data_IF_880326807553
#
_entry.id   IF_880326807553
#
_cell.length_a   1.000
_cell.length_b   1.000
_cell.length_c   1.000
_cell.angle_alpha   90.00
_cell.angle_beta   90.00
_cell.angle_gamma   90.00
#
_symmetry.space_group_name_H-M   'P 1'
#
loop_
_entity.id
_entity.type
_entity.pdbx_description
1 polymer ?
#
# COMPACT_ATOMS: atom_id res chain seq x y z
N UNK A 1 -38.07 13.00 -25.47
CA UNK A 1 -37.97 12.62 -24.64
C UNK A 1 -37.40 13.00 -23.24
N UNK A 2 -38.76 12.69 -21.84
CA UNK A 2 -38.50 13.62 -20.82
C UNK A 2 -37.09 13.76 -20.28
N UNK A 3 -36.58 14.59 -20.28
CA UNK A 3 -35.37 14.69 -19.53
C UNK A 3 -35.32 13.87 -18.28
N UNK A 4 -34.91 12.54 -17.65
CA UNK A 4 -35.31 11.82 -16.77
C UNK A 4 -33.86 12.83 -15.45
N UNK A 5 -32.63 13.23 -16.15
CA UNK A 5 -31.32 13.55 -15.65
C UNK A 5 -31.83 14.58 -14.06
N UNK A 6 -32.72 15.35 -14.28
CA UNK A 6 -33.00 15.94 -13.30
C UNK A 6 -33.62 15.22 -12.21
N UNK A 7 -34.59 13.98 -12.74
CA UNK A 7 -34.55 13.33 -11.64
C UNK A 7 -33.95 12.24 -10.74
N UNK A 8 -32.76 11.83 -11.44
CA UNK A 8 -31.50 11.28 -10.85
C UNK A 8 -31.40 12.01 -9.71
N UNK A 9 -30.59 11.28 -8.78
CA UNK A 9 -30.41 11.73 -7.40
C UNK A 9 -28.85 12.07 -7.20
N UNK A 10 -28.26 13.27 -6.94
CA UNK A 10 -27.30 13.40 -7.21
C UNK A 10 -26.26 12.85 -6.55
N UNK A 11 -26.51 12.03 -5.21
CA UNK A 11 -25.95 11.18 -4.76
C UNK A 11 -26.51 9.65 -4.39
N UNK A 12 -26.01 9.05 -4.72
CA UNK A 12 -26.43 7.04 -4.47
C UNK A 12 -26.72 7.34 -3.03
N UNK A 13 -28.25 6.54 -2.84
CA UNK A 13 -28.48 6.46 -0.88
C UNK A 13 -27.15 5.10 -0.85
N UNK A 14 -27.29 4.21 -2.06
CA UNK A 14 -26.51 2.50 -1.94
C UNK A 14 -24.65 2.73 -1.72
N UNK A 15 -24.60 3.71 -2.26
CA UNK A 15 -23.01 4.35 -2.33
C UNK A 15 -22.56 4.78 -0.79
N UNK A 16 -23.70 5.97 -0.50
CA UNK A 16 -23.22 6.23 0.77
C UNK A 16 -23.13 5.25 1.81
N UNK A 17 -24.31 4.24 1.54
CA UNK A 17 -24.69 3.26 2.60
C UNK A 17 -23.59 1.97 2.61
N UNK A 18 -22.73 2.09 1.32
CA UNK A 18 -21.68 1.00 1.43
C UNK A 18 -20.07 1.68 2.02
N UNK A 19 -20.11 3.22 1.62
CA UNK A 19 -19.04 3.58 2.17
C UNK A 19 -19.29 3.62 3.88
N UNK A 20 -20.29 4.08 4.37
CA UNK A 20 -20.55 4.06 5.43
C UNK A 20 -20.18 2.18 6.93
N UNK A 21 -20.19 1.54 5.53
CA UNK A 21 -19.88 0.08 6.36
C UNK A 21 -18.14 0.16 6.53
N UNK A 22 -17.50 1.00 5.87
CA UNK A 22 -16.28 0.93 5.45
C UNK A 22 -15.36 1.67 6.72
N UNK A 23 -16.26 3.10 7.02
CA UNK A 23 -15.89 4.02 7.98
C UNK A 23 -16.63 3.04 9.24
N UNK A 24 -17.42 2.71 9.62
CA UNK A 24 -17.55 2.05 10.82
C UNK A 24 -16.69 0.82 10.92
N UNK A 25 -16.55 -0.10 10.17
CA UNK A 25 -15.35 -1.04 10.09
C UNK A 25 -13.60 -0.49 10.80
N UNK A 26 -13.40 0.80 9.82
CA UNK A 26 -12.10 1.30 10.43
C UNK A 26 -12.38 2.40 11.84
N UNK A 27 -13.45 2.56 12.27
CA UNK A 27 -13.70 3.22 13.46
C UNK A 27 -13.80 2.21 14.99
N UNK A 28 -13.73 0.77 14.56
CA UNK A 28 -13.70 -0.29 15.55
C UNK A 28 -12.07 -0.97 15.27
N UNK A 29 -11.31 -0.39 14.92
CA UNK A 29 -10.00 -0.59 14.81
C UNK A 29 -9.10 -0.34 15.89
N UNK A 30 -8.23 -0.96 16.77
CA UNK A 30 -7.46 -0.18 17.66
C UNK A 30 -6.00 0.85 16.85
N UNK A 31 -6.15 1.48 17.35
CA UNK A 31 -4.85 2.49 16.58
C UNK A 31 -3.71 1.76 17.20
N UNK A 32 -2.67 1.90 15.64
CA UNK A 32 -1.40 1.28 15.75
C UNK A 32 -0.84 2.34 16.74
N UNK A 33 0.30 1.29 17.80
CA UNK A 33 1.18 1.92 18.54
C UNK A 33 2.35 2.02 18.31
N UNK A 34 3.20 1.64 17.13
CA UNK A 34 4.45 1.75 16.36
C UNK A 34 3.96 3.04 15.00
N UNK A 35 5.19 3.77 14.26
CA UNK A 35 5.22 4.07 13.40
C UNK A 35 5.53 3.39 12.03
N UNK A 36 4.41 3.42 11.25
CA UNK A 36 4.18 2.71 9.70
C UNK A 36 5.67 3.06 8.97
N UNK A 37 6.12 1.40 8.15
CA UNK A 37 7.36 1.44 7.57
C UNK A 37 6.50 2.32 6.39
N UNK A 38 4.97 2.42 5.64
CA UNK A 38 4.81 2.97 4.42
C UNK A 38 4.70 4.39 4.93
N UNK A 39 5.03 5.07 5.56
CA UNK A 39 4.58 6.54 5.62
C UNK A 39 6.16 7.29 5.97
N UNK A 40 7.53 6.16 6.30
CA UNK A 40 8.50 6.94 6.49
C UNK A 40 9.11 7.79 5.86
N UNK A 41 9.04 8.06 4.57
CA UNK A 41 9.45 8.55 3.79
C UNK A 41 8.51 10.09 3.74
N UNK A 42 7.89 10.35 4.16
CA UNK A 42 6.76 11.59 4.43
C UNK A 42 7.40 12.75 4.92
N UNK A 43 7.89 13.89 4.05
CA UNK A 43 7.98 15.22 3.31
C UNK A 43 7.94 15.75 4.33
N UNK A 44 7.92 15.56 5.57
CA UNK A 44 7.11 16.60 6.91
C UNK A 44 7.66 15.71 8.03
N UNK A 45 8.89 15.95 8.57
CA UNK A 45 8.87 15.17 9.95
C UNK A 45 8.25 15.83 11.01
N UNK A 46 7.53 16.19 10.78
CA UNK A 46 6.84 16.78 12.03
C UNK A 46 5.41 15.65 12.19
N UNK A 47 5.58 15.68 10.61
CA UNK A 47 4.27 14.08 10.60
C UNK A 47 4.22 13.46 10.94
N UNK A 48 5.66 13.11 10.64
CA UNK A 48 6.57 11.64 11.32
C UNK A 48 6.07 11.49 13.43
N UNK A 49 6.95 12.67 13.43
CA UNK A 49 6.58 12.52 14.82
C UNK A 49 5.56 12.66 15.67
N UNK A 50 4.08 13.20 14.97
CA UNK A 50 3.30 13.29 16.04
C UNK A 50 2.47 12.13 15.45
N UNK A 51 2.59 11.00 14.36
CA UNK A 51 2.51 9.78 14.18
C UNK A 51 3.04 8.76 14.71
N UNK A 52 4.42 8.99 15.10
CA UNK A 52 5.43 7.96 15.92
C UNK A 52 4.49 8.38 17.85
N UNK A 53 4.00 9.50 17.89
CA UNK A 53 3.88 9.56 19.45
C UNK A 53 2.33 9.64 19.50
N UNK A 54 1.47 8.82 17.94
CA UNK A 54 0.39 9.00 18.69
C UNK A 54 -0.63 9.93 18.36
N UNK A 55 0.01 10.90 18.43
CA UNK A 55 -0.67 12.23 18.75
C UNK A 55 -1.29 12.67 17.36
N UNK A 56 -1.60 12.19 16.52
CA UNK A 56 -2.70 12.03 15.60
C UNK A 56 -3.31 11.34 15.04
N UNK A 57 -4.22 11.04 14.70
CA UNK A 57 -4.67 9.70 13.89
C UNK A 57 -5.11 10.01 12.46
N UNK A 58 -4.74 9.56 11.08
CA UNK A 58 -5.11 10.60 9.89
C UNK A 58 -7.05 9.87 9.76
N UNK A 59 -7.95 10.37 9.09
CA UNK A 59 -9.14 10.34 9.06
C UNK A 59 -9.48 9.80 7.66
N UNK A 60 -10.04 8.47 7.08
CA UNK A 60 -10.20 8.21 5.80
C UNK A 60 -11.76 8.50 5.22
N UNK A 61 -12.41 9.10 4.39
CA UNK A 61 -13.23 8.53 3.62
C UNK A 61 -14.22 7.18 3.77
N UNK A 62 -15.21 7.03 3.69
CA UNK A 62 -15.30 5.29 3.21
C UNK A 62 -14.86 5.21 1.55
N UNK A 63 -15.21 6.07 0.37
CA UNK A 63 -14.41 5.78 -0.77
C UNK A 63 -13.09 5.36 -0.77
N UNK A 64 -12.10 6.14 0.20
CA UNK A 64 -10.81 6.16 0.29
C UNK A 64 -10.48 4.68 1.08
N UNK A 65 -11.27 4.12 2.16
CA UNK A 65 -11.25 2.83 2.45
C UNK A 65 -11.45 1.50 1.58
N UNK A 66 -12.55 2.05 0.49
CA UNK A 66 -12.40 1.32 -0.89
C UNK A 66 -11.66 0.94 -1.22
N UNK A 67 -11.12 2.40 -1.63
CA UNK A 67 -9.65 2.08 -2.52
C UNK A 67 -8.62 1.39 -2.02
N UNK A 68 -8.56 1.00 -0.62
CA UNK A 68 -6.91 0.33 -0.03
C UNK A 68 -7.59 -0.83 0.19
N UNK A 69 -9.13 -1.70 0.16
CA UNK A 69 -9.94 -2.68 -0.07
C UNK A 69 -8.74 -3.79 -1.30
N UNK A 70 -9.28 -2.50 -2.93
CA UNK A 70 -9.46 -2.62 -3.76
C UNK A 70 -7.57 -3.31 -4.20
N UNK A 71 -6.43 -2.27 -3.38
CA UNK A 71 -5.57 -2.50 -3.24
C UNK A 71 -5.15 -4.05 -2.59
N UNK A 72 -5.88 -4.22 -1.75
CA UNK A 72 -5.47 -5.54 -1.04
C UNK A 72 -5.63 -6.79 -2.16
N UNK A 73 -7.08 -6.54 -2.87
CA UNK A 73 -7.40 -7.62 -3.46
C UNK A 73 -6.46 -7.52 -4.75
N UNK A 74 -5.99 -6.79 -4.96
CA UNK A 74 -4.71 -6.69 -6.48
C UNK A 74 -3.56 -6.95 -5.79
N UNK A 75 -3.23 -7.12 -4.56
CA UNK A 75 -1.65 -7.57 -3.84
C UNK A 75 -1.91 -9.81 -4.48
N UNK A 76 -3.33 -9.82 -3.73
CA UNK A 76 -3.46 -11.39 -3.91
C UNK A 76 -3.40 -11.51 -5.31
N UNK A 77 -4.04 -11.10 -6.03
CA UNK A 77 -3.79 -11.53 -8.14
C UNK A 77 -2.64 -11.52 -8.24
N UNK A 78 -1.50 -10.12 -8.25
CA UNK A 78 -0.25 -10.13 -8.40
C UNK A 78 0.52 -11.16 -7.67
N UNK A 79 0.13 -11.65 -6.53
CA UNK A 79 1.38 -12.54 -6.04
C UNK A 79 1.15 -14.05 -6.86
N UNK A 80 -0.08 -14.21 -7.11
CA UNK A 80 -0.91 -15.81 -7.85
C UNK A 80 -0.24 -15.10 -9.33
N UNK A 81 -0.09 -14.56 -9.84
CA UNK A 81 0.61 -14.39 -11.58
C UNK A 81 2.01 -14.37 -11.54
N UNK A 82 2.42 -13.84 -10.49
CA UNK A 82 4.21 -14.33 -9.78
C UNK A 82 3.93 -15.61 -10.16
N UNK A 83 3.84 -16.30 -8.99
CA UNK A 83 3.77 -17.62 -8.95
C UNK A 83 3.36 -18.76 -10.28
N UNK A 84 2.47 -17.79 -10.67
CA UNK A 84 1.74 -18.68 -12.45
C UNK A 84 3.41 -18.93 -13.14
N UNK A 85 3.53 -17.41 -13.62
CA UNK A 85 4.76 -17.83 -13.63
C UNK A 85 6.14 -17.72 -13.47
N UNK A 86 6.31 -18.89 -12.74
CA UNK A 86 7.38 -19.71 -11.60
C UNK A 86 8.10 -18.86 -10.80
N UNK A 87 7.68 -17.85 -10.28
CA UNK A 87 8.25 -16.90 -9.27
C UNK A 87 8.73 -17.19 -8.39
N UNK A 88 9.27 -18.09 -6.92
CA UNK A 88 8.96 -18.03 -6.24
C UNK A 88 8.42 -17.16 -4.50
N UNK A 89 7.18 -17.35 -4.38
CA UNK A 89 6.82 -15.91 -3.18
C UNK A 89 7.14 -16.52 -1.96
N UNK A 90 7.59 -15.86 -0.86
CA UNK A 90 6.99 -15.80 0.85
C UNK A 90 6.58 -15.01 1.04
N UNK A 91 5.90 -15.35 2.04
CA UNK A 91 5.22 -13.83 2.96
C UNK A 91 4.28 -13.20 2.54
N UNK A 92 3.13 -14.20 2.22
CA UNK A 92 1.82 -13.65 1.56
C UNK A 92 0.58 -14.02 2.68
N UNK A 93 1.15 -14.99 3.59
CA UNK A 93 0.61 -15.69 4.68
C UNK A 93 1.43 -16.71 5.52
N UNK A 94 1.26 -16.12 6.71
CA UNK A 94 1.67 -14.16 7.19
C UNK A 94 2.66 -13.62 6.36
N UNK A 95 2.35 -12.35 6.53
CA UNK A 95 3.38 -11.34 5.74
C UNK A 95 4.26 -11.31 6.92
N UNK A 96 5.51 -11.11 6.09
CA UNK A 96 6.77 -10.84 6.26
C UNK A 96 6.72 -9.35 7.26
N UNK A 97 7.07 -9.80 8.53
CA UNK A 97 6.92 -8.21 9.62
C UNK A 97 8.24 -8.42 10.21
N UNK A 98 8.79 -7.04 9.74
CA UNK A 98 10.03 -5.50 10.31
C UNK A 98 9.27 -5.59 11.46
N UNK A 99 10.19 -5.20 12.36
CA UNK A 99 10.30 -4.34 13.65
C UNK A 99 11.79 -3.74 13.75
N UNK A 100 11.83 -2.85 14.27
CA UNK A 100 12.74 -2.06 14.62
C UNK A 100 12.60 -0.73 15.58
N UNK A 101 13.55 -0.31 16.89
CA UNK A 101 13.60 0.40 17.40
C UNK A 101 12.55 -0.13 18.64
N UNK A 102 13.07 -1.10 19.43
CA UNK A 102 11.76 -1.86 20.34
C UNK A 102 10.73 -2.01 19.90
N UNK A 103 9.95 -2.39 18.91
CA UNK A 103 8.77 -2.39 18.74
C UNK A 103 7.75 -1.11 18.07
N UNK A 104 8.71 0.26 18.30
CA UNK A 104 8.00 1.50 17.97
C UNK A 104 7.94 1.84 16.75
N UNK A 105 8.70 0.75 15.64
CA UNK A 105 8.99 0.88 14.45
C UNK A 105 8.28 -0.38 13.33
N UNK A 106 7.30 -0.41 12.94
CA UNK A 106 6.89 -1.74 12.04
C UNK A 106 6.71 -1.49 10.73
N UNK A 107 6.37 -2.82 10.26
CA UNK A 107 5.99 -2.87 8.74
C UNK A 107 5.75 -4.65 8.14
N UNK A 108 4.97 -4.61 7.10
CA UNK A 108 4.35 -5.44 6.68
C UNK A 108 4.90 -5.69 5.06
N UNK A 109 5.51 -6.70 4.40
CA UNK A 109 5.84 -6.40 3.15
C UNK A 109 4.81 -7.49 2.65
N UNK A 110 4.31 -7.03 1.07
CA UNK A 110 3.50 -7.69 0.20
C UNK A 110 4.54 -8.89 0.06
N UNK A 111 5.40 -8.94 0.16
CA UNK A 111 6.31 -10.29 -0.16
C UNK A 111 7.58 -10.32 -0.09
N UNK A 112 8.46 -11.46 -0.18
CA UNK A 112 9.80 -11.73 -0.74
C UNK A 112 9.62 -12.85 -2.11
N UNK A 113 10.42 -12.44 -3.45
CA UNK A 113 10.22 -13.08 -4.21
C UNK A 113 11.86 -13.40 -5.01
N UNK A 114 11.40 -14.63 -5.32
CA UNK A 114 13.17 -15.46 -6.14
C UNK A 114 12.40 -16.06 -7.26
N UNK A 115 13.74 -15.88 -8.46
CA UNK A 115 13.08 -16.31 -9.61
C UNK A 115 12.56 -15.25 -10.78
N UNK A 116 12.46 -13.88 -10.46
CA UNK A 116 12.32 -12.77 -10.87
C UNK A 116 13.13 -12.82 -12.47
N UNK A 117 12.43 -12.98 -13.57
CA UNK A 117 12.89 -13.20 -15.07
C UNK A 117 14.30 -12.30 -14.82
N UNK A 118 14.78 -10.79 -14.80
CA UNK A 118 14.79 -10.06 -14.93
C UNK A 118 16.45 -10.12 -13.83
N UNK A 119 16.20 -10.88 -12.97
CA UNK A 119 16.86 -10.92 -11.99
C UNK A 119 17.15 -12.64 -10.93
N UNK A 120 17.32 -13.84 -11.70
CA UNK A 120 16.57 -15.31 -11.36
C UNK A 120 17.02 -15.76 -9.93
N UNK A 121 18.28 -15.32 -9.46
CA UNK A 121 18.88 -15.79 -8.66
C UNK A 121 19.39 -14.74 -7.73
N UNK A 122 18.55 -14.09 -7.31
CA UNK A 122 18.41 -12.48 -6.69
C UNK A 122 16.93 -12.81 -6.04
N UNK A 123 16.46 -12.43 -4.44
CA UNK A 123 16.14 -12.26 -3.69
C UNK A 123 15.34 -10.93 -4.07
N UNK A 124 14.30 -10.20 -4.11
CA UNK A 124 13.67 -8.90 -4.36
C UNK A 124 12.23 -8.70 -2.88
N UNK A 125 12.41 -7.65 -2.41
CA UNK A 125 11.26 -6.91 -1.92
C UNK A 125 10.26 -6.73 -2.67
N UNK A 126 9.25 -7.09 -2.74
CA UNK A 126 7.81 -7.24 -3.42
C UNK A 126 7.65 -6.04 -2.56
N UNK A 127 6.74 -4.84 -3.28
CA UNK A 127 6.06 -4.23 -3.07
C UNK A 127 4.89 -3.90 -4.58
N UNK A 128 3.62 -3.80 -4.36
CA UNK A 128 2.37 -3.59 -4.72
C UNK A 128 1.91 -2.67 -4.64
N UNK A 129 1.96 -1.55 -5.78
CA UNK A 129 0.92 -0.22 -5.70
C UNK A 129 -0.23 0.24 -6.76
N UNK A 130 -1.55 0.39 -6.25
CA UNK A 130 -2.26 0.73 -7.30
C UNK A 130 -1.98 2.15 -7.54
N UNK A 131 -2.56 2.80 -8.44
CA UNK A 131 -2.01 3.69 -9.33
C UNK A 131 -3.23 4.36 -10.18
N UNK A 132 -3.73 5.79 -10.16
CA UNK A 132 -4.30 6.32 -10.96
C UNK A 132 -3.64 6.44 -12.29
N UNK A 133 -4.24 6.72 -13.18
CA UNK A 133 -3.38 7.31 -15.02
C UNK A 133 -2.63 8.53 -14.47
N UNK A 134 -2.50 9.10 -13.77
CA UNK A 134 -1.77 10.49 -13.71
C UNK A 134 -0.63 10.23 -12.84
N UNK A 135 -1.07 9.27 -11.52
CA UNK A 135 -0.11 8.66 -10.81
C UNK A 135 0.90 7.66 -11.60
N UNK A 136 0.14 7.18 -12.42
CA UNK A 136 1.27 5.72 -13.32
C UNK A 136 2.38 6.48 -14.29
N UNK A 137 1.61 7.40 -15.33
CA UNK A 137 2.52 8.12 -15.92
C UNK A 137 3.09 9.17 -15.63
N UNK A 138 3.59 10.04 -14.37
CA UNK A 138 4.36 10.28 -13.68
C UNK A 138 5.95 8.78 -13.29
N UNK A 139 5.48 7.77 -12.79
CA UNK A 139 5.67 6.62 -12.38
C UNK A 139 6.64 6.36 -13.58
N UNK A 140 6.17 5.70 -14.63
CA UNK A 140 7.05 5.14 -16.18
C UNK A 140 7.55 6.47 -16.64
N UNK A 141 7.65 7.82 -16.37
CA UNK A 141 8.45 9.29 -16.87
C UNK A 141 9.49 8.93 -15.65
N UNK A 142 9.42 8.72 -14.26
CA UNK A 142 9.94 9.25 -13.81
C UNK A 142 11.12 8.09 -12.68
N UNK A 143 10.54 6.78 -12.50
CA UNK A 143 11.01 6.28 -12.43
C UNK A 143 10.35 5.84 -10.54
N UNK A 144 10.30 5.16 -9.45
CA UNK A 144 9.57 5.19 -8.32
C UNK A 144 10.67 6.00 -7.29
N UNK A 145 11.77 6.15 -7.13
CA UNK A 145 12.12 7.38 -6.20
C UNK A 145 12.03 8.85 -6.67
N UNK A 146 11.50 9.04 -7.37
CA UNK A 146 11.01 10.74 -8.41
C UNK A 146 9.55 10.69 -8.03
N UNK A 147 9.04 10.18 -8.44
CA UNK A 147 7.66 9.88 -8.42
C UNK A 147 7.23 9.68 -7.34
N UNK A 148 7.17 8.86 -6.51
CA UNK A 148 6.93 8.64 -5.37
C UNK A 148 8.00 8.20 -4.04
N UNK A 149 8.59 8.95 -3.60
CA UNK A 149 9.63 9.01 -2.75
C UNK A 149 9.14 8.15 -1.46
N UNK A 150 8.19 8.54 -0.68
CA UNK A 150 7.71 7.63 -0.04
C UNK A 150 7.43 6.01 -0.33
N UNK A 151 7.63 5.24 -1.28
CA UNK A 151 7.05 4.10 -1.17
C UNK A 151 8.40 3.55 -2.04
N UNK A 152 9.55 4.32 -2.55
CA UNK A 152 11.04 4.08 -1.85
C UNK A 152 11.47 4.10 -0.87
N UNK A 153 11.19 4.72 -0.05
CA UNK A 153 11.46 5.10 1.14
C UNK A 153 11.08 3.48 1.74
N UNK A 154 9.96 3.09 1.88
CA UNK A 154 9.00 2.37 2.17
C UNK A 154 10.12 0.83 1.65
N UNK A 155 10.09 0.93 0.46
CA UNK A 155 11.22 -0.08 -0.18
C UNK A 155 13.00 -0.47 0.22
N UNK A 156 13.64 0.24 0.62
CA UNK A 156 14.94 0.89 1.27
C UNK A 156 15.28 0.12 2.66
N UNK A 157 14.07 0.96 3.22
CA UNK A 157 14.00 0.28 4.62
C UNK A 157 13.38 -1.26 5.02
N UNK A 158 12.56 -1.67 4.17
CA UNK A 158 12.84 -3.46 4.09
C UNK A 158 13.77 -3.79 3.60
N UNK A 159 14.48 -3.52 2.69
CA UNK A 159 15.47 -3.81 1.84
C UNK A 159 16.65 -3.75 2.62
N UNK A 160 16.68 -3.30 4.02
CA UNK A 160 17.90 -3.00 5.08
C UNK A 160 17.51 -4.53 6.05
N UNK A 161 16.28 -3.76 6.32
CA UNK A 161 15.91 -4.77 7.34
C UNK A 161 15.71 -6.33 6.90
N UNK A 162 15.83 -6.75 5.49
CA UNK A 162 15.64 -8.09 5.11
C UNK A 162 16.86 -8.80 4.33
N UNK A 163 17.71 -7.80 4.84
CA UNK A 163 19.52 -8.09 4.07
C UNK A 163 18.97 -8.22 2.47
N UNK A 164 18.65 -7.72 2.16
CA UNK A 164 18.01 -7.82 0.59
C UNK A 164 18.84 -6.48 -0.48
N UNK A 165 19.50 -6.77 -2.15
CA UNK A 165 19.70 -5.60 -2.56
C UNK A 165 18.70 -5.43 -3.39
N UNK A 166 17.49 -5.79 -3.84
CA UNK A 166 16.73 -5.67 -4.60
C UNK A 166 15.35 -5.54 -4.29
N UNK A 167 14.31 -4.50 -4.48
CA UNK A 167 12.84 -4.72 -4.93
C UNK A 167 12.04 -4.57 -6.37
N UNK A 168 11.65 -5.63 -6.26
CA UNK A 168 10.46 -5.21 -7.48
C UNK A 168 9.25 -4.63 -7.00
N UNK A 169 8.93 -3.55 -7.87
CA UNK A 169 8.26 -2.22 -7.81
C UNK A 169 6.75 -2.92 -8.57
N UNK A 170 5.66 -3.71 -8.23
CA UNK A 170 4.70 -3.42 -9.28
C UNK A 170 3.71 -2.36 -9.02
N UNK A 171 3.43 -1.69 -9.98
CA UNK A 171 2.46 -0.81 -10.12
C UNK A 171 1.20 -1.74 -11.54
N UNK A 172 -0.11 -1.00 -10.60
CA UNK A 172 -1.25 -1.21 -11.77
C UNK A 172 -2.32 0.01 -11.90
#
# INVERSE_FOLDING_TARGET
MNDIAAAIPKTSATVEAIYRTYEEKRAAEKPRAYLGASIIGHHCDRYLWFQFRGACAPTFTGRMLRLFETGNMEEKRIIRELKEIGVQVEGESPQIAIEAIGGHFRGHLDGMGLGIPEAPKTWHVLEFKTHNSKSFAKLEKEGVQKSNPMHYAQMQVYMGCTQTTRALYVAV
#
